data_IF_411009033721
#
_entry.id   IF_411009033721
#
_cell.length_a   1.000
_cell.length_b   1.000
_cell.length_c   1.000
_cell.angle_alpha   90.00
_cell.angle_beta   90.00
_cell.angle_gamma   90.00
#
_symmetry.space_group_name_H-M   'P 1'
#
loop_
_entity.id
_entity.type
_entity.pdbx_description
1 polymer ?
#
# COMPACT_ATOMS: atom_id res chain seq x y z
N UNK A 1 41.61 -11.25 33.47
CA UNK A 1 40.22 -11.71 33.75
C UNK A 1 39.39 -10.62 33.82
N UNK A 2 39.62 -9.31 33.86
CA UNK A 2 38.69 -8.23 33.45
C UNK A 2 38.58 -8.02 32.09
N UNK A 3 39.21 -8.47 31.34
CA UNK A 3 39.12 -8.11 29.64
C UNK A 3 38.32 -9.16 29.16
N UNK A 4 38.05 -9.92 29.10
CA UNK A 4 37.29 -11.28 28.84
C UNK A 4 35.87 -10.86 29.67
N UNK A 5 35.61 -10.66 30.55
CA UNK A 5 34.36 -9.80 30.75
C UNK A 5 33.94 -8.84 30.13
N UNK A 6 34.59 -7.84 30.02
CA UNK A 6 33.94 -6.37 29.38
C UNK A 6 33.59 -6.90 28.04
N UNK A 7 34.53 -7.75 27.24
CA UNK A 7 34.23 -8.07 25.82
C UNK A 7 33.15 -9.04 25.48
N UNK A 8 32.94 -10.21 26.38
CA UNK A 8 31.38 -10.42 26.70
C UNK A 8 30.48 -9.27 26.97
N UNK A 9 30.48 -8.63 27.93
CA UNK A 9 29.20 -7.38 27.92
C UNK A 9 29.53 -6.68 26.59
N UNK A 10 30.66 -6.11 25.95
CA UNK A 10 30.34 -5.76 24.77
C UNK A 10 29.64 -6.15 23.56
N UNK A 11 30.22 -7.75 23.39
CA UNK A 11 29.41 -8.38 21.95
C UNK A 11 28.18 -8.65 22.54
N UNK A 12 27.38 -8.87 23.68
CA UNK A 12 25.94 -9.34 23.90
C UNK A 12 24.99 -7.78 23.36
N UNK A 13 25.53 -6.16 23.99
CA UNK A 13 25.33 -5.18 23.60
C UNK A 13 25.11 -5.23 22.99
N UNK A 14 26.47 -5.51 21.72
CA UNK A 14 25.98 -5.27 19.63
C UNK A 14 25.32 -6.25 19.28
N UNK A 15 25.09 -7.51 20.02
CA UNK A 15 24.22 -8.54 19.40
C UNK A 15 22.69 -7.98 19.48
N UNK A 16 22.26 -7.06 20.91
CA UNK A 16 21.11 -6.68 21.57
C UNK A 16 20.92 -5.66 20.72
N UNK A 17 21.45 -4.67 20.05
CA UNK A 17 21.22 -3.18 19.21
C UNK A 17 21.11 -4.22 17.53
N UNK A 18 21.97 -5.18 17.30
CA UNK A 18 21.54 -5.69 16.21
C UNK A 18 20.42 -6.31 16.11
N UNK A 19 19.91 -7.25 16.84
CA UNK A 19 17.89 -7.62 16.80
C UNK A 19 17.80 -6.19 17.01
N UNK A 20 17.60 -5.38 17.52
CA UNK A 20 16.70 -4.09 17.54
C UNK A 20 16.28 -3.61 16.68
N UNK A 21 18.01 -3.16 15.51
CA UNK A 21 17.74 -2.67 14.48
C UNK A 21 16.98 -3.49 13.40
N UNK A 22 17.18 -4.63 13.46
CA UNK A 22 16.89 -5.24 12.76
C UNK A 22 15.33 -5.80 12.98
N UNK A 23 14.32 -5.82 14.27
CA UNK A 23 12.95 -5.86 14.63
C UNK A 23 12.31 -4.42 14.31
N UNK A 24 13.28 -3.35 14.04
CA UNK A 24 12.73 -1.83 13.99
C UNK A 24 12.47 -1.79 12.12
N UNK A 25 13.70 -2.41 11.30
CA UNK A 25 13.53 -2.67 9.93
C UNK A 25 12.39 -2.98 9.39
N UNK A 26 12.00 -4.69 10.28
CA UNK A 26 11.15 -5.45 9.85
C UNK A 26 9.25 -4.99 9.74
N UNK A 27 9.37 -3.67 10.64
CA UNK A 27 8.12 -3.04 10.63
C UNK A 27 7.77 -2.49 9.51
N UNK A 28 7.14 -3.03 8.59
CA UNK A 28 6.64 -2.66 7.43
C UNK A 28 5.26 -2.88 7.70
N UNK A 29 4.20 -1.87 7.94
CA UNK A 29 2.55 -1.75 7.49
C UNK A 29 2.33 -1.96 6.48
N UNK A 30 1.33 -2.63 6.23
CA UNK A 30 0.61 -3.24 4.71
C UNK A 30 -0.80 -2.60 4.81
N UNK A 31 -1.19 -1.80 4.14
CA UNK A 31 -2.74 -1.21 4.45
C UNK A 31 -3.48 -1.68 2.99
N UNK A 32 -4.28 -2.16 2.47
CA UNK A 32 -4.85 -2.70 1.24
C UNK A 32 -6.26 -1.77 1.06
N UNK A 33 -6.44 -2.19 -0.05
CA UNK A 33 -7.94 -1.68 -0.49
C UNK A 33 -8.25 -3.12 -1.75
N UNK A 34 -9.83 -3.50 -0.87
CA UNK A 34 -10.17 -4.85 -1.92
C UNK A 34 -10.60 -4.34 -3.09
N UNK A 35 -10.12 -4.49 -4.29
CA UNK A 35 -11.00 -4.30 -5.20
C UNK A 35 -11.78 -5.66 -6.29
N UNK A 36 -13.07 -5.15 -6.53
CA UNK A 36 -13.71 -6.21 -6.69
C UNK A 36 -14.47 -6.48 -8.00
N UNK A 37 -14.05 -7.26 -9.15
CA UNK A 37 -14.25 -6.57 -10.14
C UNK A 37 -16.01 -7.65 -10.71
N UNK A 38 -16.66 -6.64 -10.90
CA UNK A 38 -18.07 -7.21 -11.07
C UNK A 38 -18.63 -7.62 -12.28
N UNK A 39 -17.73 -6.82 -13.41
CA UNK A 39 -17.68 -7.32 -14.68
C UNK A 39 -17.20 -8.97 -15.74
N UNK A 40 -17.59 -8.98 -16.57
CA UNK A 40 -17.27 -9.96 -16.94
C UNK A 40 -16.16 -10.39 -17.50
N UNK A 41 -15.04 -9.05 -17.96
CA UNK A 41 -13.92 -8.97 -18.68
C UNK A 41 -12.76 -8.87 -17.67
N UNK A 42 -11.61 -9.27 -17.92
CA UNK A 42 -10.59 -8.75 -16.70
C UNK A 42 -10.50 -7.35 -16.85
N UNK A 43 -9.86 -6.53 -15.40
CA UNK A 43 -9.67 -5.07 -15.46
C UNK A 43 -8.20 -5.11 -15.39
N UNK A 44 -7.49 -4.30 -16.18
CA UNK A 44 -6.07 -3.88 -15.43
C UNK A 44 -6.42 -2.07 -14.49
N UNK A 45 -6.16 -1.88 -13.24
CA UNK A 45 -6.15 -0.52 -12.44
C UNK A 45 -4.54 -0.33 -12.27
N UNK A 46 -4.37 0.54 -12.83
CA UNK A 46 -3.20 1.38 -12.81
C UNK A 46 -3.45 2.74 -11.76
N UNK A 47 -2.09 2.93 -11.20
CA UNK A 47 -1.68 4.16 -10.35
C UNK A 47 -0.24 4.64 -10.95
N UNK A 48 -0.55 5.99 -10.87
CA UNK A 48 0.74 6.72 -11.54
C UNK A 48 0.67 8.05 -10.55
N UNK A 49 1.79 7.38 -9.87
CA UNK A 49 2.48 8.73 -8.94
C UNK A 49 3.59 9.73 -9.79
N UNK A 50 3.67 11.28 -9.55
CA UNK A 50 4.32 11.84 -10.28
C UNK A 50 5.93 12.00 -9.58
N UNK A 51 6.01 12.06 -8.60
CA UNK A 51 6.82 12.45 -7.79
C UNK A 51 8.02 11.74 -8.18
N UNK A 52 7.74 10.67 -8.79
CA UNK A 52 8.65 9.34 -8.74
C UNK A 52 9.07 8.56 -9.92
N UNK A 53 7.91 9.12 -10.89
CA UNK A 53 7.75 8.37 -11.95
C UNK A 53 7.36 6.58 -11.54
N UNK A 54 6.48 6.49 -11.07
CA UNK A 54 6.42 5.24 -10.32
C UNK A 54 5.02 4.78 -10.66
N UNK A 55 4.77 3.65 -11.19
CA UNK A 55 3.41 3.16 -11.47
C UNK A 55 3.36 2.01 -10.98
N UNK A 56 1.93 1.88 -10.32
CA UNK A 56 1.85 0.59 -9.54
C UNK A 56 0.46 -0.44 -10.80
N UNK A 57 0.29 -1.46 -10.80
CA UNK A 57 -0.52 -2.04 -11.26
C UNK A 57 -1.36 -2.95 -10.75
N UNK A 58 -2.60 -3.36 -11.08
CA UNK A 58 -3.43 -3.99 -10.65
C UNK A 58 -4.12 -5.13 -11.10
N UNK A 59 -3.90 -6.33 -11.61
CA UNK A 59 -4.91 -6.97 -12.89
C UNK A 59 -5.90 -7.65 -11.61
N UNK A 60 -6.91 -7.95 -12.22
CA UNK A 60 -8.13 -8.63 -11.57
C UNK A 60 -8.86 -9.11 -12.69
N UNK A 61 -8.61 -10.64 -12.62
CA UNK A 61 -9.47 -11.55 -13.49
C UNK A 61 -11.14 -10.97 -13.43
N UNK A 62 -11.77 -11.73 -14.02
CA UNK A 62 -13.79 -11.47 -14.66
C UNK A 62 -14.16 -11.80 -12.95
N UNK A 63 -15.03 -11.32 -12.59
CA UNK A 63 -15.54 -11.83 -11.28
C UNK A 63 -14.93 -11.99 -10.47
N UNK A 64 -13.40 -11.52 -10.15
CA UNK A 64 -12.25 -11.72 -8.89
C UNK A 64 -12.13 -10.59 -8.18
N UNK A 65 -11.67 -10.81 -7.55
CA UNK A 65 -11.15 -9.87 -6.15
C UNK A 65 -9.60 -9.61 -5.70
N UNK A 66 -8.82 -8.28 -6.11
CA UNK A 66 -8.04 -8.59 -5.68
C UNK A 66 -6.95 -7.07 -4.55
N UNK A 67 -5.98 -7.12 -4.44
CA UNK A 67 -5.75 -5.99 -3.42
C UNK A 67 -4.62 -4.88 -3.84
N UNK A 68 -5.40 -3.84 -3.94
CA UNK A 68 -4.01 -2.83 -4.26
C UNK A 68 -3.76 -2.46 -2.69
N UNK A 69 -2.31 -2.65 -2.35
CA UNK A 69 -1.42 -2.59 -1.77
C UNK A 69 -0.68 -1.20 -0.99
N UNK A 70 -0.96 -0.67 -0.10
CA UNK A 70 0.09 0.11 0.54
C UNK A 70 1.06 -0.39 1.58
N UNK A 71 2.49 0.23 1.38
CA UNK A 71 3.24 -0.09 2.44
C UNK A 71 3.16 1.18 2.89
N UNK A 72 3.67 1.27 3.94
CA UNK A 72 4.64 2.24 5.26
C UNK A 72 5.32 1.67 6.13
N UNK A 73 6.29 2.72 6.32
CA UNK A 73 7.06 2.43 7.03
C UNK A 73 6.54 3.33 8.68
N UNK A 74 6.52 2.65 9.65
CA UNK A 74 5.94 2.97 10.84
C UNK A 74 4.51 3.41 10.99
N UNK A 75 4.14 2.92 12.59
CA UNK A 75 2.75 2.88 13.31
C UNK A 75 1.85 3.99 12.67
N UNK A 76 1.56 4.01 11.01
CA UNK A 76 0.60 5.46 11.00
C UNK A 76 -0.93 4.14 10.83
N UNK A 77 -2.27 4.97 11.13
CA UNK A 77 -3.24 4.61 10.50
C UNK A 77 -3.57 3.90 9.04
N UNK A 78 -3.93 3.04 8.96
CA UNK A 78 -4.89 2.88 7.66
C UNK A 78 -4.76 3.93 6.80
N UNK A 79 -6.18 4.27 7.59
CA UNK A 79 -6.68 5.83 6.95
C UNK A 79 -5.68 6.94 6.65
N UNK A 80 -5.07 7.11 7.48
CA UNK A 80 -3.34 7.92 6.95
C UNK A 80 -2.48 7.26 5.89
N UNK A 81 -2.41 6.31 5.63
CA UNK A 81 -1.43 5.50 4.62
C UNK A 81 -2.42 5.92 3.13
N UNK A 82 -3.37 4.92 3.28
CA UNK A 82 -4.53 5.35 1.85
C UNK A 82 -4.38 7.08 1.77
N UNK A 83 -4.89 7.91 2.47
CA UNK A 83 -4.84 9.20 2.38
C UNK A 83 -3.57 9.75 1.09
N UNK A 84 -2.16 9.32 2.26
CA UNK A 84 -0.82 10.03 1.89
C UNK A 84 -0.98 9.40 0.49
N UNK A 85 -1.27 8.01 0.11
CA UNK A 85 -0.59 7.53 -1.20
C UNK A 85 -1.78 8.02 -2.51
N UNK A 86 -3.34 8.05 -2.01
CA UNK A 86 -4.42 8.91 -2.65
C UNK A 86 -3.85 10.43 -3.12
N UNK A 87 -3.21 11.20 -2.02
CA UNK A 87 -2.48 12.48 -2.57
C UNK A 87 -1.22 12.71 -3.35
N UNK A 88 -0.59 11.67 -3.10
CA UNK A 88 0.45 11.65 -3.93
C UNK A 88 0.08 11.15 -5.40
N UNK A 89 -1.06 10.56 -5.56
CA UNK A 89 -1.66 9.95 -7.14
C UNK A 89 -1.68 11.18 -8.38
N UNK A 90 -1.63 10.43 -9.31
CA UNK A 90 -1.77 11.67 -10.25
C UNK A 90 -2.52 11.34 -11.07
N UNK A 91 -3.00 10.17 -11.15
CA UNK A 91 -3.80 9.44 -12.41
C UNK A 91 -4.05 8.05 -11.90
N UNK A 92 -5.16 7.43 -12.17
CA UNK A 92 -5.89 6.57 -11.96
C UNK A 92 -6.54 5.69 -13.38
N UNK A 93 -5.99 4.98 -13.96
CA UNK A 93 -6.69 4.43 -15.14
C UNK A 93 -7.39 3.03 -15.08
N UNK A 94 -8.12 2.95 -15.05
CA UNK A 94 -9.30 1.64 -15.46
C UNK A 94 -9.40 1.30 -16.52
N UNK A 95 -8.56 -0.40 -17.02
CA UNK A 95 -9.29 -0.81 -18.66
C UNK A 95 -9.32 -1.31 -18.45
N UNK A 96 -10.36 -2.18 -18.81
CA UNK A 96 -11.07 -3.79 -19.68
C UNK A 96 -10.84 -3.13 -21.63
N UNK A 97 -10.97 -4.91 -21.86
CA UNK A 97 -10.96 -4.94 -23.37
C UNK A 97 -12.05 -3.62 -24.20
N UNK A 98 -13.41 -3.75 -23.43
CA UNK A 98 -15.09 -2.61 -24.22
C UNK A 98 -14.54 -1.41 -23.40
N UNK A 99 -13.55 -1.30 -22.30
CA UNK A 99 -13.94 0.03 -21.63
C UNK A 99 -12.67 0.52 -20.74
N UNK A 100 -11.98 2.20 -20.92
CA UNK A 100 -11.35 3.10 -19.92
C UNK A 100 -11.49 3.86 -19.60
N UNK A 101 -11.66 3.93 -18.04
CA UNK A 101 -11.63 4.66 -17.36
C UNK A 101 -10.64 5.20 -16.77
N UNK A 102 -10.39 6.99 -16.52
CA UNK A 102 -9.32 7.67 -16.19
C UNK A 102 -9.50 8.87 -15.62
N UNK A 103 -8.81 8.67 -14.01
CA UNK A 103 -9.68 9.78 -13.10
C UNK A 103 -8.18 10.66 -12.98
N UNK A 104 -8.39 11.71 -12.91
CA UNK A 104 -7.09 12.70 -13.21
C UNK A 104 -6.75 13.55 -12.18
N UNK A 105 -8.01 13.67 -11.03
CA UNK A 105 -7.78 14.64 -9.40
C UNK A 105 -7.59 13.73 -8.21
N UNK A 106 -7.25 14.50 -7.58
CA UNK A 106 -7.41 13.55 -6.55
C UNK A 106 -8.53 13.21 -5.46
N UNK A 107 -9.05 13.98 -5.61
CA UNK A 107 -10.98 14.20 -5.27
C UNK A 107 -11.70 13.16 -5.66
N UNK A 108 -11.58 13.00 -7.13
CA UNK A 108 -12.26 11.75 -7.79
C UNK A 108 -11.80 10.51 -7.83
N UNK A 109 -10.28 10.05 -7.56
CA UNK A 109 -9.51 9.03 -7.55
C UNK A 109 -9.89 8.75 -5.76
N UNK A 110 -9.90 9.48 -4.69
CA UNK A 110 -10.14 9.40 -3.35
C UNK A 110 -11.53 8.73 -3.45
N UNK A 111 -12.27 9.47 -3.86
CA UNK A 111 -14.18 9.05 -4.00
C UNK A 111 -14.24 7.60 -4.51
N UNK A 112 -13.73 7.07 -5.75
CA UNK A 112 -13.46 5.87 -6.59
C UNK A 112 -13.17 4.91 -5.23
N UNK A 113 -11.87 5.47 -4.80
CA UNK A 113 -11.28 4.03 -4.27
C UNK A 113 -11.98 3.76 -2.67
N UNK A 114 -12.38 4.91 -2.36
CA UNK A 114 -12.26 5.00 -1.02
C UNK A 114 -14.15 5.03 -0.75
N UNK A 115 -15.00 5.65 -1.58
CA UNK A 115 -15.98 5.36 -1.44
C UNK A 115 -17.33 6.07 -0.42
N UNK A 116 -16.65 6.82 0.51
CA UNK A 116 -17.30 7.03 1.64
C UNK A 116 -17.12 6.28 2.99
N UNK A 117 -16.13 5.18 2.77
CA UNK A 117 -16.02 4.54 3.77
C UNK A 117 -14.24 4.36 4.08
N UNK A 118 -14.29 5.83 4.19
CA UNK A 118 -12.55 6.28 5.03
C UNK A 118 -12.62 6.26 6.60
N UNK A 119 -13.38 5.79 7.29
CA UNK A 119 -13.38 5.49 8.46
C UNK A 119 -12.82 3.98 8.72
N UNK A 120 -12.99 2.94 8.15
CA UNK A 120 -13.18 1.53 8.05
C UNK A 120 -11.71 1.35 7.86
N UNK A 121 -11.77 0.12 9.05
CA UNK A 121 -10.20 -0.68 8.42
C UNK A 121 -9.66 -1.50 7.43
N UNK A 122 -11.07 -1.61 6.69
CA UNK A 122 -10.59 -2.55 5.41
C UNK A 122 -11.88 -1.83 4.17
N UNK A 123 -11.45 -1.09 3.22
CA UNK A 123 -12.31 -0.68 2.10
C UNK A 123 -12.22 -1.64 1.32
N UNK A 124 -13.13 -1.65 0.81
CA UNK A 124 -13.63 -2.19 -0.83
C UNK A 124 -14.20 -1.94 -1.30
N UNK A 125 -13.76 -1.58 -2.77
CA UNK A 125 -14.29 -0.91 -3.92
C UNK A 125 -14.62 -1.64 -4.72
N UNK A 126 -15.77 -1.67 -5.45
CA UNK A 126 -16.35 -2.41 -6.67
C UNK A 126 -16.29 -1.72 -8.13
N UNK A 127 -15.31 -2.16 -9.04
CA UNK A 127 -15.55 -2.26 -10.26
C UNK A 127 -16.49 -2.24 -11.14
N UNK A 128 -17.25 -1.69 -11.88
CA UNK A 128 -18.20 -2.07 -12.41
C UNK A 128 -18.17 -1.61 -14.17
#
# INVERSE_FOLDING_TARGET
MSNIDNQHKLEMKVFFYLILVLTLMSCIQLTSISLVNTTNEPIKLCCYYNANNYADSVYIDKRDTSLLIFRSAWFHSSKKVRRAYINHMDSLIIQSLSKRIVYRDNKSIYEFLINNNDTADMVETRVN
#
